data_IF_154259290254
#
_entry.id   IF_154259290254
#
_cell.length_a   1.000
_cell.length_b   1.000
_cell.length_c   1.000
_cell.angle_alpha   90.00
_cell.angle_beta   90.00
_cell.angle_gamma   90.00
#
_symmetry.space_group_name_H-M   'P 1'
#
loop_
_entity.id
_entity.type
_entity.pdbx_description
1 polymer ?
#
# COMPACT_ATOMS: atom_id res chain seq x y z
N UNK A 1 16.40 -3.67 0.16
CA UNK A 1 15.15 -4.35 0.63
C UNK A 1 13.82 -4.36 -0.35
N UNK A 2 13.66 -5.31 -0.55
CA UNK A 2 12.09 -5.60 -1.95
C UNK A 2 11.22 -5.84 -1.23
N UNK A 3 10.07 -4.52 -1.15
CA UNK A 3 8.89 -4.48 -0.73
C UNK A 3 8.16 -5.30 -1.31
N UNK A 4 8.17 -5.05 -2.95
CA UNK A 4 7.18 -5.69 -3.55
C UNK A 4 7.20 -7.52 -3.35
N UNK A 5 8.32 -7.80 -3.38
CA UNK A 5 8.76 -9.29 -3.02
C UNK A 5 8.17 -9.81 -1.69
N UNK A 6 8.29 -8.74 -0.43
CA UNK A 6 8.12 -9.30 0.49
C UNK A 6 6.16 -9.40 0.39
N UNK A 7 5.57 -8.51 0.00
CA UNK A 7 3.83 -8.71 -0.65
C UNK A 7 3.14 -9.64 -1.11
N UNK A 8 4.41 -10.27 -2.07
CA UNK A 8 4.17 -11.19 -3.23
C UNK A 8 4.10 -12.35 -2.53
N UNK A 9 5.01 -12.82 -1.55
CA UNK A 9 5.03 -14.11 -0.72
C UNK A 9 4.50 -13.39 0.18
N UNK A 10 3.55 -13.02 1.15
CA UNK A 10 2.88 -12.44 1.66
C UNK A 10 3.89 -12.66 3.00
N UNK A 11 4.88 -12.39 3.26
CA UNK A 11 5.96 -12.05 4.07
C UNK A 11 5.30 -10.06 4.89
N UNK A 12 4.32 -10.76 5.67
CA UNK A 12 3.54 -9.12 6.36
C UNK A 12 4.57 -8.72 7.23
N UNK A 13 4.50 -9.73 8.01
CA UNK A 13 5.68 -9.19 9.37
C UNK A 13 6.82 -8.72 8.59
N UNK A 14 7.64 -9.37 8.18
CA UNK A 14 8.95 -8.53 7.75
C UNK A 14 9.33 -7.07 6.26
N UNK A 15 7.60 -6.98 6.05
CA UNK A 15 7.01 -5.98 5.27
C UNK A 15 6.70 -4.67 6.79
N UNK A 16 6.32 -5.27 7.83
CA UNK A 16 6.21 -4.11 9.24
C UNK A 16 7.81 -3.57 9.40
N UNK A 17 8.51 -4.60 9.49
CA UNK A 17 9.85 -4.37 10.15
C UNK A 17 10.55 -3.09 9.04
N UNK A 18 10.23 -2.78 7.47
CA UNK A 18 10.67 -1.97 6.68
C UNK A 18 9.75 -0.88 6.98
N UNK A 19 8.57 -0.42 7.85
CA UNK A 19 8.38 1.39 8.13
C UNK A 19 8.75 1.53 9.96
N UNK A 20 8.90 2.69 9.53
CA UNK A 20 8.85 3.43 10.88
C UNK A 20 7.74 3.08 11.76
N UNK A 21 7.86 3.49 13.27
CA UNK A 21 6.78 3.00 14.25
C UNK A 21 5.79 4.50 14.00
N UNK A 22 5.86 5.46 13.36
CA UNK A 22 4.99 6.08 13.15
C UNK A 22 4.55 6.79 11.78
N UNK A 23 4.75 5.51 10.97
CA UNK A 23 3.81 5.07 9.69
C UNK A 23 2.86 5.81 9.23
N UNK A 24 2.50 6.29 8.30
CA UNK A 24 0.79 6.99 8.28
C UNK A 24 0.99 6.27 6.76
N UNK A 25 -0.14 5.12 6.63
CA UNK A 25 -0.49 4.22 5.59
C UNK A 25 -1.70 4.85 4.92
N UNK A 26 -2.20 5.50 3.67
CA UNK A 26 -3.58 6.59 3.72
C UNK A 26 -4.15 5.54 2.07
N UNK A 27 -5.10 4.91 2.04
CA UNK A 27 -5.54 5.19 0.46
C UNK A 27 -6.97 6.31 0.38
N UNK A 28 -6.90 7.65 0.03
CA UNK A 28 -8.27 8.30 0.55
C UNK A 28 -9.14 7.67 -1.02
N UNK A 29 -10.75 7.69 -0.79
CA UNK A 29 -11.71 7.46 -1.77
C UNK A 29 -12.15 8.42 -2.75
N UNK A 30 -12.30 8.04 -4.06
CA UNK A 30 -11.70 8.83 -5.57
C UNK A 30 -13.29 9.03 -5.85
N UNK A 31 -13.15 10.79 -5.89
CA UNK A 31 -14.89 10.80 -6.58
C UNK A 31 -14.80 11.33 -7.95
N UNK A 32 -15.39 10.63 -8.88
CA UNK A 32 -15.53 11.63 -10.14
C UNK A 32 -16.32 12.91 -9.73
N UNK A 33 -15.43 13.71 -10.51
CA UNK A 33 -15.71 15.36 -9.87
C UNK A 33 -15.59 16.44 -11.60
N UNK A 34 -15.73 17.62 -11.43
CA UNK A 34 -16.00 17.83 -12.67
C UNK A 34 -14.67 18.80 -12.73
N UNK A 35 -14.37 19.02 -13.98
CA UNK A 35 -13.15 19.18 -14.17
C UNK A 35 -12.96 21.28 -13.80
N UNK A 36 -12.05 21.30 -12.94
CA UNK A 36 -11.84 22.43 -12.03
C UNK A 36 -12.38 22.54 -10.14
N UNK A 37 -12.81 21.47 -9.70
CA UNK A 37 -13.53 21.10 -8.82
C UNK A 37 -12.45 21.38 -7.59
N UNK A 38 -10.66 21.04 -8.01
CA UNK A 38 -9.79 21.40 -6.82
C UNK A 38 -10.15 20.27 -6.15
N UNK A 39 -10.82 19.14 -6.45
CA UNK A 39 -10.62 17.50 -5.48
C UNK A 39 -10.96 16.39 -6.25
N UNK A 40 -10.60 15.61 -5.86
CA UNK A 40 -10.98 14.23 -6.73
C UNK A 40 -10.35 13.10 -5.37
N UNK A 41 -10.80 13.14 -4.77
CA UNK A 41 -10.86 12.56 -3.25
C UNK A 41 -11.86 12.74 -2.26
N UNK A 42 -13.05 12.19 -1.61
CA UNK A 42 -13.99 12.25 -1.12
C UNK A 42 -13.58 12.98 0.71
N UNK A 43 -13.45 13.81 1.05
CA UNK A 43 -13.68 14.29 2.44
C UNK A 43 -13.41 13.92 3.75
N UNK A 44 -12.67 12.65 4.58
CA UNK A 44 -13.19 12.02 5.72
C UNK A 44 -13.35 10.47 4.92
N UNK A 45 -13.24 9.93 4.02
CA UNK A 45 -13.37 8.77 3.48
C UNK A 45 -12.31 8.21 2.74
N UNK A 46 -11.59 7.15 3.35
CA UNK A 46 -10.29 6.36 2.98
C UNK A 46 -10.80 4.96 2.93
N UNK A 47 -10.05 3.94 2.11
CA UNK A 47 -9.98 3.39 1.86
C UNK A 47 -8.95 2.55 3.02
N UNK A 48 -8.16 2.87 3.00
CA UNK A 48 -7.19 2.67 4.66
C UNK A 48 -6.81 4.30 4.94
N UNK A 49 -7.00 4.14 6.01
CA UNK A 49 -5.83 5.20 7.09
C UNK A 49 -5.70 4.67 8.39
N UNK A 50 -4.37 4.15 8.41
CA UNK A 50 -3.79 3.31 8.80
C UNK A 50 -2.78 3.85 9.85
N UNK A 51 -2.67 3.33 10.94
CA UNK A 51 -1.19 3.41 11.69
C UNK A 51 -0.37 2.13 11.73
N UNK A 52 0.92 2.23 12.17
CA UNK A 52 1.80 1.25 12.52
C UNK A 52 1.17 -0.17 13.78
N UNK A 53 -0.02 0.32 14.43
CA UNK A 53 -0.88 -0.41 14.99
C UNK A 53 -1.70 -1.31 14.12
N UNK A 54 -2.47 -0.60 13.92
CA UNK A 54 -3.68 -0.86 12.86
C UNK A 54 -3.09 -1.75 11.62
N UNK A 55 -2.19 -1.24 11.16
CA UNK A 55 -1.40 -2.37 10.03
C UNK A 55 -0.71 -3.71 10.63
N UNK A 56 -0.51 -3.20 12.06
CA UNK A 56 0.19 -4.43 13.10
C UNK A 56 -1.51 -5.61 13.42
N UNK A 57 -2.74 -5.32 13.87
CA UNK A 57 -3.48 -5.81 14.03
C UNK A 57 -3.62 -6.52 12.09
N UNK A 58 -4.15 -5.82 11.31
CA UNK A 58 -4.09 -6.24 9.82
C UNK A 58 -3.48 -7.66 9.87
N UNK A 59 -2.27 -7.28 9.90
CA UNK A 59 -1.20 -8.47 9.59
C UNK A 59 -1.70 -9.41 10.25
N UNK A 60 -1.73 -9.51 11.65
CA UNK A 60 -1.97 -10.23 12.73
C UNK A 60 -3.81 -11.27 12.21
N UNK A 61 -4.58 -10.26 11.68
CA UNK A 61 -5.54 -11.08 11.23
C UNK A 61 -5.39 -11.97 9.95
N UNK A 62 -4.64 -11.78 9.32
CA UNK A 62 -3.68 -12.42 7.67
C UNK A 62 -3.26 -13.94 8.25
N UNK A 63 -3.23 -13.89 9.92
CA UNK A 63 -2.09 -15.26 9.78
C UNK A 63 -2.90 -15.74 10.47
N UNK A 64 -3.95 -15.74 11.33
CA UNK A 64 -5.53 -16.79 11.98
C UNK A 64 -5.52 -17.36 11.01
N UNK A 65 -5.75 -18.94 11.21
CA UNK A 65 -6.58 -19.67 10.80
C UNK A 65 -8.19 -19.64 10.50
N UNK A 66 -8.65 -18.07 10.67
CA UNK A 66 -9.60 -17.78 9.97
C UNK A 66 -9.94 -16.40 9.22
N UNK A 67 -8.57 -16.65 8.55
CA UNK A 67 -8.71 -15.92 7.45
C UNK A 67 -9.55 -16.32 6.01
N UNK A 68 -11.06 -16.43 6.42
CA UNK A 68 -11.51 -17.35 5.54
C UNK A 68 -11.66 -16.07 3.96
N UNK A 69 -11.37 -15.10 3.99
CA UNK A 69 -11.47 -13.89 2.37
C UNK A 69 -9.98 -14.38 2.16
N UNK A 70 -8.94 -15.55 2.60
CA UNK A 70 -7.57 -15.56 2.24
C UNK A 70 -7.29 -16.98 2.14
N UNK A 71 -8.48 -17.70 2.76
CA UNK A 71 -8.03 -19.60 1.94
C UNK A 71 -8.99 -19.84 1.37
N UNK A 72 -8.52 -20.28 0.38
CA UNK A 72 -6.65 -20.17 -0.05
C UNK A 72 -6.45 -18.69 -0.60
N UNK A 73 -4.63 -18.61 -0.37
CA UNK A 73 -4.61 -17.76 -0.61
C UNK A 73 -4.36 -16.95 -1.74
N UNK A 74 -4.83 -15.51 -1.90
CA UNK A 74 -4.35 -14.58 -2.95
C UNK A 74 -3.21 -15.12 -3.58
N UNK A 75 -3.05 -14.99 -5.23
CA UNK A 75 -1.66 -15.05 -5.67
C UNK A 75 -1.25 -13.16 -6.15
N UNK A 76 -0.89 -12.71 -5.36
CA UNK A 76 -0.13 -11.37 -5.55
C UNK A 76 0.92 -10.79 -6.40
N UNK A 77 0.64 -9.97 -7.28
CA UNK A 77 1.91 -9.63 -8.45
C UNK A 77 1.93 -7.87 -8.20
N UNK A 78 2.98 -7.48 -7.67
CA UNK A 78 3.29 -5.78 -7.18
C UNK A 78 3.97 -5.28 -8.33
N UNK A 79 3.93 -4.97 -9.82
CA UNK A 79 3.97 -4.08 -10.97
C UNK A 79 4.94 -3.06 -10.36
N UNK A 80 5.64 -2.58 -9.60
CA UNK A 80 5.99 -1.62 -9.75
C UNK A 80 6.98 -0.52 -10.50
N UNK A 81 6.43 0.90 -11.14
CA UNK A 81 6.95 1.47 -12.43
C UNK A 81 7.10 2.88 -12.12
N UNK A 82 7.58 3.54 -13.09
CA UNK A 82 7.78 5.33 -13.36
C UNK A 82 8.21 5.58 -12.22
N UNK A 83 9.58 4.96 -11.46
CA UNK A 83 9.91 5.59 -9.89
C UNK A 83 10.76 6.82 -10.38
N UNK A 84 10.45 7.65 -9.18
CA UNK A 84 11.14 9.13 -9.09
C UNK A 84 11.33 9.51 -7.64
N UNK A 85 11.99 10.04 -7.73
CA UNK A 85 12.83 10.33 -6.10
C UNK A 85 12.97 11.76 -6.30
N UNK A 86 12.58 12.45 -5.07
CA UNK A 86 12.60 14.18 -4.78
C UNK A 86 13.47 14.35 -3.22
N UNK A 87 14.14 15.38 -3.12
CA UNK A 87 14.21 15.69 -2.17
C UNK A 87 13.77 15.62 -0.87
N UNK A 88 13.11 15.10 0.28
CA UNK A 88 12.72 15.42 1.57
C UNK A 88 12.47 16.60 1.94
N UNK A 89 11.96 16.44 3.35
CA UNK A 89 12.28 18.10 4.37
C UNK A 89 13.47 18.42 4.69
N UNK A 90 14.46 17.11 4.76
CA UNK A 90 15.51 17.43 5.41
C UNK A 90 16.19 16.15 4.51
N UNK A 91 17.92 16.05 4.96
CA UNK A 91 18.82 15.34 3.99
C UNK A 91 18.29 13.83 4.55
N UNK A 92 17.65 13.37 5.32
CA UNK A 92 17.31 12.08 6.19
C UNK A 92 15.85 11.75 5.43
N UNK A 93 15.17 12.75 4.88
CA UNK A 93 13.90 11.96 3.86
C UNK A 93 13.57 12.20 2.55
N UNK A 94 13.25 11.57 1.88
CA UNK A 94 13.28 11.33 0.53
C UNK A 94 11.94 11.13 0.37
N UNK A 95 11.00 11.76 -1.02
CA UNK A 95 10.11 11.49 -1.49
C UNK A 95 9.89 10.68 -2.47
N UNK A 96 9.26 9.52 -2.64
CA UNK A 96 8.97 8.72 -3.88
C UNK A 96 8.25 8.35 -4.81
N UNK A 97 7.48 9.01 -5.47
CA UNK A 97 6.95 9.02 -6.25
C UNK A 97 6.60 7.50 -7.09
N UNK A 98 5.91 6.64 -7.36
CA UNK A 98 5.45 5.30 -8.05
C UNK A 98 4.27 4.91 -8.67
N UNK A 99 4.37 4.21 -9.84
CA UNK A 99 2.96 3.91 -10.14
C UNK A 99 3.10 2.52 -9.98
N UNK A 100 2.14 2.25 -9.68
CA UNK A 100 1.81 0.72 -9.49
C UNK A 100 0.45 -0.33 -10.11
N UNK A 101 0.50 -1.51 -10.45
CA UNK A 101 -0.52 -2.37 -10.94
C UNK A 101 -0.45 -3.51 -10.02
N UNK A 102 -1.09 -3.69 -9.18
CA UNK A 102 -1.46 -4.94 -8.41
C UNK A 102 -2.30 -6.34 -9.05
N UNK A 103 -1.57 -7.07 -9.49
CA UNK A 103 -2.60 -8.26 -9.86
C UNK A 103 -3.11 -8.88 -9.23
N UNK A 104 -4.11 -9.68 -8.91
CA UNK A 104 -4.87 -10.65 -7.37
C UNK A 104 -5.53 -11.25 -8.34
N UNK A 105 -4.76 -12.81 -8.18
CA UNK A 105 -5.83 -13.88 -8.56
C UNK A 105 -6.47 -15.41 -7.17
N UNK A 106 -7.14 -15.25 -7.30
CA UNK A 106 -7.78 -16.65 -5.92
C UNK A 106 -8.45 -17.28 -6.79
N UNK A 107 -8.38 -19.11 -5.94
CA UNK A 107 -8.89 -20.29 -6.94
C UNK A 107 -8.75 -20.50 -8.26
N UNK A 108 -9.61 -21.18 -8.81
CA UNK A 108 -9.44 -21.96 -10.22
C UNK A 108 -10.03 -21.04 -10.99
N UNK A 109 -11.75 -20.81 -10.77
CA UNK A 109 -12.62 -20.32 -11.51
C UNK A 109 -12.56 -18.81 -12.05
N UNK A 110 -12.50 -17.80 -10.57
CA UNK A 110 -12.88 -16.98 -10.27
C UNK A 110 -11.97 -15.82 -11.65
N UNK A 111 -12.23 -14.61 -11.90
CA UNK A 111 -11.52 -13.73 -12.77
C UNK A 111 -10.51 -13.11 -11.82
N UNK A 112 -9.03 -12.45 -12.60
CA UNK A 112 -8.48 -12.01 -12.21
C UNK A 112 -8.80 -10.77 -11.38
N UNK A 113 -8.45 -10.07 -10.75
CA UNK A 113 -8.17 -8.75 -10.42
C UNK A 113 -7.22 -7.66 -10.65
N UNK A 114 -7.36 -6.57 -11.32
CA UNK A 114 -6.70 -5.63 -11.55
C UNK A 114 -6.71 -4.37 -10.80
N UNK A 115 -5.72 -3.82 -10.08
CA UNK A 115 -5.61 -2.36 -9.67
C UNK A 115 -4.79 -1.59 -9.95
N UNK A 116 -4.89 -0.58 -10.33
CA UNK A 116 -4.36 0.45 -10.63
C UNK A 116 -3.72 1.74 -9.95
N UNK A 117 -2.85 1.96 -9.90
CA UNK A 117 -2.92 2.86 -8.39
C UNK A 117 -1.33 3.50 -8.82
N UNK A 118 -1.35 5.27 -8.21
CA UNK A 118 -0.33 5.81 -7.67
C UNK A 118 0.03 6.29 -6.54
N UNK A 119 1.57 5.40 -6.04
CA UNK A 119 2.21 5.71 -4.65
C UNK A 119 2.60 6.75 -4.65
N UNK A 120 2.59 7.78 -3.66
CA UNK A 120 3.72 8.94 -2.91
C UNK A 120 3.87 8.28 -1.53
N UNK A 121 5.27 7.90 -1.51
CA UNK A 121 5.84 7.75 -0.60
C UNK A 121 7.13 8.38 -0.04
N UNK A 122 7.41 8.90 1.53
CA UNK A 122 8.34 9.19 2.24
C UNK A 122 9.27 8.03 2.75
N UNK A 123 10.28 8.27 2.39
CA UNK A 123 11.32 7.35 3.18
C UNK A 123 12.22 8.02 3.90
N UNK A 124 12.42 7.78 4.68
CA UNK A 124 12.99 7.91 6.26
C UNK A 124 14.54 6.98 6.51
N UNK A 125 15.74 7.87 6.38
CA UNK A 125 16.84 7.08 6.71
C UNK A 125 16.76 6.98 8.03
N UNK A 126 16.98 5.91 8.62
CA UNK A 126 16.87 5.30 10.30
C UNK A 126 18.58 5.01 10.23
N UNK A 127 19.44 6.03 11.17
CA UNK A 127 20.64 5.90 11.32
C UNK A 127 21.03 4.85 12.67
N UNK A 128 22.27 4.38 12.84
CA UNK A 128 22.85 3.75 13.66
C UNK A 128 21.74 3.41 14.66
N UNK A 129 21.37 2.07 15.02
CA UNK A 129 22.05 0.99 14.41
C UNK A 129 21.65 0.31 13.20
N UNK A 130 20.11 0.70 12.73
CA UNK A 130 20.04 0.09 11.83
C UNK A 130 19.99 0.40 10.66
N UNK A 131 21.09 1.98 10.06
CA UNK A 131 21.73 1.92 9.02
C UNK A 131 20.58 1.90 7.83
N UNK A 132 19.35 2.15 7.77
CA UNK A 132 18.53 1.49 6.50
C UNK A 132 17.35 2.70 6.18
N UNK A 133 16.62 2.58 5.34
CA UNK A 133 15.61 3.48 4.61
C UNK A 133 14.46 2.96 5.27
N UNK A 134 13.63 3.55 5.95
CA UNK A 134 12.10 2.87 6.43
C UNK A 134 11.15 3.84 5.85
N UNK A 135 9.87 3.23 5.09
CA UNK A 135 8.72 4.35 4.94
C UNK A 135 8.40 4.54 6.30
N UNK A 136 8.11 5.71 5.73
CA UNK A 136 7.84 6.85 7.05
C UNK A 136 6.10 7.14 6.77
N UNK A 137 5.79 7.55 5.46
CA UNK A 137 4.50 7.96 4.83
C UNK A 137 4.42 7.00 3.46
N UNK A 138 3.33 6.06 3.02
CA UNK A 138 2.63 5.99 2.02
C UNK A 138 0.89 6.79 2.04
N UNK A 139 0.96 7.43 0.21
CA UNK A 139 -0.40 7.90 0.13
C UNK A 139 -0.83 7.02 -1.74
N UNK A 140 -1.79 5.92 -1.26
CA UNK A 140 -2.09 5.78 -2.43
C UNK A 140 -3.22 6.25 -3.19
N UNK A 141 -3.18 6.50 -4.42
CA UNK A 141 -4.26 7.04 -5.23
C UNK A 141 -4.84 6.32 -6.19
N UNK A 142 -5.81 5.78 -6.34
CA UNK A 142 -6.40 4.58 -6.92
C UNK A 142 -6.39 5.27 -8.15
N UNK A 143 -6.47 4.60 -9.18
CA UNK A 143 -7.07 5.08 -10.83
C UNK A 143 -8.58 4.52 -10.84
N UNK A 144 -8.96 4.61 -9.89
CA UNK A 144 -10.91 4.44 -9.82
C UNK A 144 -11.52 5.01 -8.93
N UNK A 145 -12.85 5.11 -9.16
CA UNK A 145 -13.87 5.95 -8.49
C UNK A 145 -14.56 4.66 -7.37
N UNK A 146 -14.91 3.40 -8.32
CA UNK A 146 -15.45 2.22 -7.38
C UNK A 146 -14.31 1.41 -7.77
N UNK A 147 -13.81 0.80 -6.68
CA UNK A 147 -12.76 -0.45 -6.40
C UNK A 147 -13.70 -1.56 -7.58
N UNK A 148 -12.67 -2.00 -8.38
CA UNK A 148 -13.95 -3.42 -9.19
C UNK A 148 -13.28 -5.30 -8.14
N UNK A 149 -11.99 -4.58 -7.45
CA UNK A 149 -12.08 -5.65 -6.99
C UNK A 149 -12.70 -5.75 -5.24
N UNK A 150 -13.42 -7.72 -4.82
CA UNK A 150 -14.26 -7.92 -3.75
C UNK A 150 -14.12 -7.23 -2.99
N UNK A 151 -12.68 -7.39 -2.46
CA UNK A 151 -12.13 -6.60 -1.17
C UNK A 151 -10.64 -5.77 -1.47
N UNK A 152 -10.07 -5.11 -0.25
CA UNK A 152 -8.78 -5.16 -0.61
C UNK A 152 -8.21 -5.98 0.56
N UNK A 153 -8.29 -6.81 0.46
CA UNK A 153 -7.92 -8.14 1.32
C UNK A 153 -6.07 -8.15 1.12
N UNK A 154 -5.11 -7.08 0.62
CA UNK A 154 -3.96 -6.48 0.05
C UNK A 154 -3.46 -5.20 1.00
N UNK A 155 -2.24 -5.57 0.83
CA UNK A 155 -1.89 -4.14 0.71
C UNK A 155 -1.03 -3.46 -0.16
N UNK A 156 -0.63 -2.33 -0.73
CA UNK A 156 -0.45 -1.63 -1.60
C UNK A 156 1.18 -0.96 -1.75
#
# INVERSE_FOLDING_TARGET
MDEAYLLDAQRYEEWLDIMTDDIRYVMPVRVTTARGAGFDTSPGMAHFDEDKYSLTQRVARFATEHAWTEDPPSRLRHFITNVRTFAGADSEHVIVESAELLFRSRGDVNESALLSCGRKDVLRWCGDPENTWKLARRTIIADESVLRMQNLAVFL
#
